data_IF_622749279533
#
_entry.id   IF_622749279533
#
_cell.length_a   1.000
_cell.length_b   1.000
_cell.length_c   1.000
_cell.angle_alpha   90.00
_cell.angle_beta   90.00
_cell.angle_gamma   90.00
#
_symmetry.space_group_name_H-M   'P 1'
#
loop_
_entity.id
_entity.type
_entity.pdbx_description
1 polymer ?
#
# COMPACT_ATOMS: atom_id res chain seq x y z
N UNK A 1 16.32 -27.45 -7.35
CA UNK A 1 15.88 -26.32 -7.29
C UNK A 1 16.91 -26.08 -5.96
N UNK A 2 17.30 -24.65 -5.54
CA UNK A 2 18.25 -24.42 -5.00
C UNK A 2 16.97 -23.60 -3.73
N UNK A 3 17.00 -23.89 -2.44
CA UNK A 3 15.95 -23.34 -1.62
C UNK A 3 16.18 -21.68 -1.55
N UNK A 4 14.95 -21.15 -2.14
CA UNK A 4 14.70 -19.89 -2.22
C UNK A 4 15.27 -19.09 -0.58
N UNK A 5 16.01 -17.99 -0.54
CA UNK A 5 16.03 -17.34 1.06
C UNK A 5 15.00 -17.14 1.44
N UNK A 6 14.50 -17.22 2.55
CA UNK A 6 13.85 -16.50 3.29
C UNK A 6 13.35 -14.90 2.75
N UNK A 7 13.84 -14.18 2.58
CA UNK A 7 13.78 -12.78 2.20
C UNK A 7 13.14 -12.93 1.17
N UNK A 8 14.31 -13.62 0.27
CA UNK A 8 13.76 -13.67 -1.28
C UNK A 8 11.89 -14.09 -1.44
N UNK A 9 12.10 -15.00 -0.62
CA UNK A 9 10.25 -15.46 -0.77
C UNK A 9 9.51 -14.41 -0.22
N UNK A 10 9.77 -13.55 0.64
CA UNK A 10 8.61 -12.20 1.32
C UNK A 10 8.34 -11.54 -0.24
N UNK A 11 9.76 -11.41 -0.84
CA UNK A 11 9.76 -10.52 -2.00
C UNK A 11 8.32 -11.25 -3.12
N UNK A 12 8.30 -12.60 -3.95
CA UNK A 12 7.70 -13.40 -4.57
C UNK A 12 6.41 -13.28 -4.05
N UNK A 13 6.15 -13.44 -2.03
CA UNK A 13 4.91 -13.19 -1.84
C UNK A 13 4.20 -11.83 -2.01
N UNK A 14 4.85 -10.80 -1.95
CA UNK A 14 4.15 -9.84 -1.63
C UNK A 14 3.96 -9.28 -3.24
N UNK A 15 5.03 -9.85 -4.23
CA UNK A 15 4.16 -9.70 -5.81
C UNK A 15 3.11 -10.40 -6.03
N UNK A 16 3.04 -11.38 -5.66
CA UNK A 16 1.95 -12.55 -5.93
C UNK A 16 0.80 -11.53 -4.95
N UNK A 17 0.86 -11.27 -4.17
CA UNK A 17 -0.43 -10.79 -3.11
C UNK A 17 -1.08 -9.59 -4.04
N UNK A 18 -0.27 -8.77 -4.31
CA UNK A 18 -0.54 -7.06 -4.68
C UNK A 18 -1.24 -8.10 -6.24
N UNK A 19 -1.18 -8.73 -7.10
CA UNK A 19 -1.47 -9.15 -8.51
C UNK A 19 -2.33 -9.92 -8.09
N UNK A 20 -3.42 -10.39 -6.99
CA UNK A 20 -4.30 -11.10 -6.35
C UNK A 20 -5.17 -9.89 -5.95
N UNK A 21 -5.04 -8.66 -5.43
CA UNK A 21 -5.59 -7.59 -5.24
C UNK A 21 -5.99 -6.83 -6.17
N UNK A 22 -4.95 -6.47 -7.40
CA UNK A 22 -5.19 -6.04 -8.40
C UNK A 22 -6.28 -6.82 -9.51
N UNK A 23 -6.19 -8.31 -9.47
CA UNK A 23 -7.04 -8.94 -10.44
C UNK A 23 -8.45 -8.90 -9.71
N UNK A 24 -8.84 -8.98 -8.59
CA UNK A 24 -10.03 -8.92 -7.50
C UNK A 24 -10.39 -7.57 -7.77
N UNK A 25 -10.09 -6.58 -7.53
CA UNK A 25 -10.15 -5.22 -6.91
C UNK A 25 -9.80 -4.17 -7.92
N UNK A 26 -8.69 -4.13 -7.68
CA UNK A 26 -7.32 -2.73 -8.21
C UNK A 26 -8.20 -2.13 -9.97
N UNK A 27 -7.78 -3.72 -10.47
CA UNK A 27 -7.79 -3.24 -12.11
C UNK A 27 -9.00 -2.84 -12.37
N UNK A 28 -10.08 -3.01 -12.05
CA UNK A 28 -11.70 -2.51 -12.25
C UNK A 28 -11.67 -1.00 -11.69
N UNK A 29 -11.10 -1.04 -10.09
CA UNK A 29 -11.28 0.60 -9.83
C UNK A 29 -10.50 1.46 -9.96
N UNK A 30 -9.40 0.76 -10.37
CA UNK A 30 -8.12 2.21 -11.12
C UNK A 30 -8.35 2.59 -12.60
N UNK A 31 -9.57 1.76 -13.38
CA UNK A 31 -10.40 2.15 -14.54
C UNK A 31 -11.37 3.43 -14.49
N UNK A 32 -11.83 3.37 -13.10
CA UNK A 32 -12.77 4.58 -12.76
C UNK A 32 -12.02 5.54 -11.57
N UNK A 33 -12.48 6.23 -11.79
CA UNK A 33 -12.25 7.78 -10.97
C UNK A 33 -12.97 7.23 -10.01
N UNK A 34 -12.22 7.44 -8.40
CA UNK A 34 -12.79 7.35 -7.53
C UNK A 34 -14.60 7.82 -7.17
N UNK A 35 -14.23 9.04 -7.70
CA UNK A 35 -15.57 9.86 -8.03
C UNK A 35 -17.02 9.60 -8.52
N UNK A 36 -16.39 7.99 -9.44
CA UNK A 36 -17.76 7.61 -10.07
C UNK A 36 -18.08 6.37 -9.81
N UNK A 37 -17.53 5.45 -8.51
CA UNK A 37 -17.82 4.64 -7.44
C UNK A 37 -19.50 4.56 -7.51
N UNK A 38 -20.28 3.84 -7.48
CA UNK A 38 -21.05 3.56 -6.42
C UNK A 38 -21.15 2.87 -5.57
N UNK A 39 -22.27 2.47 -4.67
CA UNK A 39 -21.87 2.40 -2.90
C UNK A 39 -21.65 0.95 -3.04
N UNK A 40 -21.60 -0.25 -3.69
CA UNK A 40 -20.92 -1.43 -3.98
C UNK A 40 -19.35 -1.24 -4.44
N UNK A 41 -18.99 -0.46 -5.41
CA UNK A 41 -17.30 -0.53 -5.55
C UNK A 41 -16.99 0.24 -4.11
N UNK A 42 -17.81 1.29 -3.88
CA UNK A 42 -17.43 1.97 -2.12
C UNK A 42 -16.90 0.94 -0.79
N UNK A 43 -18.07 0.18 -0.80
CA UNK A 43 -17.80 -0.76 0.14
C UNK A 43 -17.20 -2.01 0.11
N UNK A 44 -17.06 -2.16 -1.32
CA UNK A 44 -15.69 -3.08 -1.65
C UNK A 44 -14.42 -2.33 -0.79
N UNK A 45 -14.11 -0.92 -1.61
CA UNK A 45 -12.67 -0.35 -1.09
C UNK A 45 -13.12 -0.69 0.28
N UNK A 46 -13.80 -0.54 0.76
CA UNK A 46 -13.76 -0.41 2.52
C UNK A 46 -13.29 -1.24 3.26
N UNK A 47 -13.97 -2.21 2.75
CA UNK A 47 -14.09 -3.95 3.45
C UNK A 47 -12.28 -4.48 2.55
N UNK A 48 -11.97 -4.47 1.42
CA UNK A 48 -10.79 -4.75 0.78
C UNK A 48 -9.57 -4.27 1.98
N UNK A 49 -9.70 -2.88 2.06
CA UNK A 49 -8.02 -2.38 2.66
C UNK A 49 -8.81 -2.37 4.54
N UNK A 50 -9.26 -2.22 4.58
CA UNK A 50 -9.94 -3.19 6.37
C UNK A 50 -10.37 -1.45 7.03
N UNK A 51 -11.00 -0.37 5.85
CA UNK A 51 -11.79 0.80 6.56
C UNK A 51 -13.12 0.34 7.06
N UNK A 52 -13.39 -0.53 7.23
CA UNK A 52 -14.65 -1.24 7.62
C UNK A 52 -14.25 -1.55 9.30
N UNK A 53 -13.10 -1.43 9.77
CA UNK A 53 -12.93 -2.00 11.37
C UNK A 53 -13.12 -0.80 12.26
N UNK A 54 -13.92 -1.15 13.17
CA UNK A 54 -13.90 0.86 14.39
C UNK A 54 -15.01 1.09 13.88
N UNK A 55 -14.70 2.07 15.16
CA UNK A 55 -15.71 2.61 15.86
C UNK A 55 -16.34 4.10 14.68
N UNK A 56 -15.30 4.11 13.79
CA UNK A 56 -16.08 5.21 12.27
C UNK A 56 -16.27 4.73 11.36
N UNK A 57 -16.95 3.40 10.97
CA UNK A 57 -17.10 3.06 9.37
C UNK A 57 -18.23 3.16 9.80
N UNK A 58 -18.94 3.29 9.68
CA UNK A 58 -20.98 4.11 9.46
C UNK A 58 -20.56 5.42 9.22
N UNK A 59 -19.97 6.44 10.34
CA UNK A 59 -19.33 7.82 9.65
C UNK A 59 -18.89 7.75 8.44
N UNK A 60 -17.89 6.76 7.74
CA UNK A 60 -17.07 7.22 6.89
C UNK A 60 -18.04 6.90 5.59
N UNK A 61 -18.98 5.52 5.89
CA UNK A 61 -19.75 5.01 4.71
C UNK A 61 -20.72 6.37 4.43
N UNK A 62 -21.41 6.61 5.00
CA UNK A 62 -22.51 7.63 5.44
C UNK A 62 -22.00 9.00 4.50
N UNK A 63 -20.64 8.89 4.69
CA UNK A 63 -19.80 10.52 4.55
C UNK A 63 -18.69 10.45 3.37
N UNK A 64 -19.25 9.00 2.29
CA UNK A 64 -18.16 8.71 1.60
C UNK A 64 -18.23 9.60 0.00
N UNK A 65 -19.16 9.30 -0.19
CA UNK A 65 -19.64 10.43 -1.57
C UNK A 65 -19.09 11.65 -1.39
N UNK A 66 -19.09 12.50 -0.27
CA UNK A 66 -18.90 13.61 0.14
C UNK A 66 -17.85 13.81 0.38
N UNK A 67 -16.80 12.96 0.59
CA UNK A 67 -15.49 13.21 0.60
C UNK A 67 -14.91 12.83 -0.36
N UNK A 68 -15.24 11.88 -1.06
CA UNK A 68 -14.28 12.06 -2.59
C UNK A 68 -14.45 13.09 -3.33
N UNK A 69 -15.66 13.86 -3.36
CA UNK A 69 -16.22 14.43 -4.51
C UNK A 69 -15.16 15.78 -3.73
N UNK A 70 -15.06 16.22 -2.84
CA UNK A 70 -13.67 16.95 -2.50
C UNK A 70 -12.58 16.73 -2.52
N UNK A 71 -12.23 15.46 -2.29
CA UNK A 71 -10.66 15.12 -2.41
C UNK A 71 -10.40 14.79 -4.11
N UNK A 72 -11.56 14.78 -4.97
CA UNK A 72 -11.12 14.13 -6.38
C UNK A 72 -10.64 16.04 -7.10
N UNK A 73 -10.87 16.86 -7.16
CA UNK A 73 -10.32 17.76 -6.93
C UNK A 73 -9.20 18.34 -6.90
N UNK A 74 -8.62 17.70 -5.66
CA UNK A 74 -7.00 17.51 -5.37
C UNK A 74 -6.26 16.68 -5.41
N UNK A 75 -6.66 15.17 -5.82
CA UNK A 75 -6.06 14.09 -5.88
C UNK A 75 -6.25 13.42 -7.57
N UNK A 76 -7.33 14.03 -8.33
CA UNK A 76 -7.59 13.68 -9.43
C UNK A 76 -6.23 14.05 -10.38
N UNK A 77 -5.98 15.31 -9.93
CA UNK A 77 -4.63 16.35 -10.93
C UNK A 77 -3.33 14.85 -11.50
N UNK A 78 -2.80 15.68 -12.04
CA UNK A 78 -1.27 14.78 -12.86
C UNK A 78 -0.39 15.40 -11.06
N UNK A 79 0.75 14.47 -10.95
CA UNK A 79 1.59 15.11 -10.16
C UNK A 79 2.68 15.79 -11.33
N UNK A 80 3.42 16.92 -10.47
CA UNK A 80 4.56 17.38 -11.65
C UNK A 80 5.92 16.54 -11.24
N UNK A 81 6.50 15.22 -12.24
CA UNK A 81 7.35 14.34 -12.05
C UNK A 81 8.92 15.19 -11.17
N UNK A 82 9.30 16.23 -11.66
CA UNK A 82 9.64 16.79 -11.08
C UNK A 82 10.13 17.31 -9.42
N UNK A 83 8.64 17.34 -8.80
CA UNK A 83 8.49 17.47 -7.57
C UNK A 83 7.53 16.34 -6.61
N UNK A 84 6.84 15.62 -7.49
CA UNK A 84 6.11 14.65 -7.06
C UNK A 84 5.65 13.99 -5.53
N UNK A 85 7.06 14.20 -4.75
CA UNK A 85 7.11 13.65 -3.66
C UNK A 85 6.74 14.54 -2.53
N UNK A 86 6.89 15.76 -2.76
CA UNK A 86 6.46 17.12 -2.16
C UNK A 86 4.93 17.52 -2.90
N UNK A 87 4.33 17.33 -3.58
CA UNK A 87 3.25 17.38 -4.44
C UNK A 87 2.35 16.27 -3.23
N UNK A 88 2.90 15.17 -3.44
CA UNK A 88 2.01 13.84 -2.40
C UNK A 88 1.57 14.14 -1.42
N UNK A 89 3.16 14.81 -0.56
CA UNK A 89 2.85 15.08 1.15
C UNK A 89 1.90 16.12 1.25
N UNK A 90 1.72 17.13 0.54
CA UNK A 90 1.19 18.43 0.27
C UNK A 90 -0.25 18.31 0.08
N UNK A 91 -0.89 17.28 -0.86
CA UNK A 91 -2.11 16.63 -1.28
C UNK A 91 -2.86 15.80 -0.31
N UNK A 92 -1.51 14.79 0.61
CA UNK A 92 -1.83 14.32 2.11
C UNK A 92 -2.50 15.22 3.15
N UNK A 93 -1.67 15.70 3.35
CA UNK A 93 -1.45 16.88 4.42
C UNK A 93 -2.91 17.18 4.71
N UNK A 94 -3.55 18.08 3.10
CA UNK A 94 -4.56 18.72 2.95
C UNK A 94 -5.69 18.20 2.60
N UNK A 95 -5.82 16.69 2.13
CA UNK A 95 -6.78 15.88 2.31
C UNK A 95 -7.00 15.01 3.52
N UNK A 96 -5.88 14.94 4.51
CA UNK A 96 -6.04 14.68 5.96
C UNK A 96 -7.50 16.30 6.60
N UNK A 97 -7.00 17.13 6.49
CA UNK A 97 -7.56 18.37 7.06
C UNK A 97 -9.30 18.22 6.49
N UNK A 98 -9.33 18.14 4.82
CA UNK A 98 -10.88 18.18 4.24
C UNK A 98 -11.31 16.26 5.20
N UNK A 99 -10.82 15.82 4.91
CA UNK A 99 -11.37 14.10 6.09
C UNK A 99 -11.95 15.00 7.31
N UNK A 100 -10.77 15.56 7.99
CA UNK A 100 -11.01 15.43 9.41
C UNK A 100 -12.18 16.60 9.44
N UNK A 101 -12.35 17.57 8.78
CA UNK A 101 -13.59 18.55 8.91
C UNK A 101 -14.88 17.68 8.30
N UNK A 102 -14.77 16.72 7.54
CA UNK A 102 -16.37 16.14 7.63
C UNK A 102 -16.66 15.17 8.56
N UNK A 103 -15.51 14.78 9.24
CA UNK A 103 -15.65 13.47 10.43
C UNK A 103 -15.92 14.09 11.06
N UNK A 104 -16.07 15.10 11.79
CA UNK A 104 -16.11 15.96 12.99
C UNK A 104 -14.93 16.01 13.82
N UNK A 105 -13.35 16.02 13.43
CA UNK A 105 -12.24 16.15 14.32
C UNK A 105 -11.26 15.24 13.86
N UNK A 106 -11.72 13.99 13.68
CA UNK A 106 -11.42 12.56 13.32
C UNK A 106 -10.56 12.75 12.10
N UNK A 107 -9.61 11.91 12.82
CA UNK A 107 -8.10 11.68 11.79
C UNK A 107 -8.17 10.70 11.29
N UNK A 108 -8.32 10.57 9.75
CA UNK A 108 -8.25 9.31 8.99
C UNK A 108 -7.18 9.19 8.37
N UNK A 109 -6.21 9.30 8.64
CA UNK A 109 -4.99 9.38 8.06
C UNK A 109 -4.47 8.28 6.59
N UNK A 110 -4.97 6.88 6.80
CA UNK A 110 -4.98 5.70 6.45
C UNK A 110 -6.17 6.02 5.47
N UNK A 111 -7.44 6.36 5.57
CA UNK A 111 -8.29 6.21 4.62
C UNK A 111 -7.66 7.13 3.65
N UNK A 112 -7.14 8.42 4.10
CA UNK A 112 -6.97 9.34 3.00
C UNK A 112 -6.19 9.04 2.18
N UNK A 113 -5.02 8.74 2.71
CA UNK A 113 -3.50 7.54 1.92
C UNK A 113 -4.15 6.92 1.28
N UNK A 114 -4.86 5.52 1.51
CA UNK A 114 -5.33 4.99 0.32
C UNK A 114 -6.35 5.33 -0.37
N UNK A 115 -7.11 6.43 -0.48
CA UNK A 115 -7.82 6.89 -1.61
C UNK A 115 -6.58 8.06 -2.35
N UNK A 116 -5.75 8.16 -1.90
CA UNK A 116 -4.80 9.53 -2.75
C UNK A 116 -3.65 8.19 -3.72
N UNK A 117 -3.59 6.80 -2.97
CA UNK A 117 -3.42 5.27 -3.57
C UNK A 117 -3.87 5.19 -4.88
N UNK A 118 -5.00 5.30 -4.68
CA UNK A 118 -6.29 5.09 -5.78
C UNK A 118 -5.63 5.90 -7.09
N UNK A 119 -5.59 7.10 -6.87
CA UNK A 119 -5.56 8.54 -7.64
C UNK A 119 -3.73 8.43 -8.35
N UNK A 120 -3.08 7.75 -7.41
CA UNK A 120 -1.59 7.85 -7.72
C UNK A 120 -1.04 6.84 -7.70
N UNK A 121 -1.63 5.32 -8.44
CA UNK A 121 -1.12 4.57 -8.77
C UNK A 121 0.42 4.17 -8.47
N UNK A 122 1.20 5.19 -9.41
CA UNK A 122 2.71 5.30 -9.50
C UNK A 122 3.33 5.56 -8.85
N UNK A 123 3.05 6.62 -7.85
CA UNK A 123 3.67 7.65 -7.27
C UNK A 123 3.12 7.17 -5.44
N UNK A 124 2.27 7.02 -4.94
CA UNK A 124 1.73 7.23 -3.54
C UNK A 124 1.82 5.42 -2.83
N UNK A 125 2.11 5.22 -1.77
CA UNK A 125 2.31 4.29 -1.01
C UNK A 125 1.18 4.64 0.04
N UNK A 126 0.39 2.97 0.25
CA UNK A 126 -0.70 3.31 1.41
C UNK A 126 0.57 3.40 3.54
N UNK A 127 -0.35 4.01 3.97
CA UNK A 127 0.24 4.40 5.15
C UNK A 127 -0.78 3.91 6.07
N UNK A 128 -0.49 2.59 6.81
CA UNK A 128 -1.32 1.76 7.56
C UNK A 128 -0.08 1.65 9.03
N UNK A 129 -0.55 1.03 9.88
CA UNK A 129 0.46 0.94 10.89
C UNK A 129 1.20 -0.31 10.87
N UNK A 130 1.45 -1.77 9.60
CA UNK A 130 1.85 -2.57 9.56
C UNK A 130 3.13 -2.04 8.27
N UNK A 131 2.55 -1.13 6.77
CA UNK A 131 3.32 -0.44 6.45
C UNK A 131 4.98 0.43 7.48
N UNK A 132 4.11 1.19 8.49
CA UNK A 132 4.89 2.68 9.35
C UNK A 132 5.73 1.09 9.99
N UNK A 133 5.28 0.17 11.40
CA UNK A 133 6.07 -0.68 11.69
C UNK A 133 7.37 -1.32 10.91
N UNK A 134 7.44 -2.16 9.62
CA UNK A 134 8.13 -2.49 8.49
C UNK A 134 9.30 -1.14 8.25
N UNK A 135 8.71 -0.43 7.92
CA UNK A 135 9.40 1.12 7.50
C UNK A 135 10.57 1.23 8.65
N UNK A 136 9.98 1.15 9.59
CA UNK A 136 10.86 1.54 10.93
C UNK A 136 11.63 0.29 10.86
N UNK A 137 11.18 -0.93 11.12
CA UNK A 137 12.46 -1.91 11.56
C UNK A 137 13.66 -2.40 10.34
N UNK A 138 12.87 -1.59 9.05
CA UNK A 138 14.23 -1.70 8.07
C UNK A 138 15.19 -0.61 8.05
N UNK A 139 14.22 0.70 8.81
CA UNK A 139 15.69 2.09 8.88
C UNK A 139 16.42 1.45 10.11
N UNK A 140 15.94 1.08 10.69
CA UNK A 140 16.55 0.80 12.13
C UNK A 140 17.63 -0.71 12.06
N UNK A 141 17.80 -1.44 10.96
CA UNK A 141 18.44 -2.52 10.57
C UNK A 141 19.78 -1.46 9.81
N UNK A 142 19.06 -0.62 8.64
CA UNK A 142 20.49 0.39 8.41
C UNK A 142 21.24 1.37 8.91
N UNK A 143 20.73 1.63 10.47
CA UNK A 143 21.46 2.44 11.30
C UNK A 143 21.38 2.35 12.42
N UNK A 144 22.68 2.29 13.26
CA UNK A 144 23.32 1.66 13.94
C UNK A 144 22.59 2.46 15.29
N UNK A 145 21.31 3.17 15.50
CA UNK A 145 21.48 4.82 16.53
C UNK A 145 19.46 4.67 16.48
N UNK A 146 19.25 4.73 18.03
CA UNK A 146 17.75 5.58 18.19
C UNK A 146 16.42 4.55 17.74
N UNK A 147 15.96 5.21 18.65
CA UNK A 147 13.52 5.11 18.16
C UNK A 147 13.77 5.55 17.15
N UNK A 148 13.70 5.39 15.92
CA UNK A 148 12.89 5.76 15.07
C UNK A 148 11.53 6.21 14.98
N UNK A 149 11.01 7.33 15.03
CA UNK A 149 9.63 7.25 14.72
C UNK A 149 8.92 7.96 13.44
N UNK A 150 8.56 6.51 12.69
CA UNK A 150 7.77 6.63 11.73
C UNK A 150 6.16 7.39 11.43
N UNK A 151 5.73 8.07 10.91
CA UNK A 151 4.99 9.69 10.71
C UNK A 151 4.36 10.38 9.55
N UNK A 152 3.65 10.80 9.31
CA UNK A 152 3.08 11.12 8.37
C UNK A 152 3.63 12.21 7.66
N UNK A 153 4.52 12.60 8.31
CA UNK A 153 5.52 14.16 7.62
C UNK A 153 6.79 13.55 7.01
N UNK A 154 7.10 12.02 8.00
CA UNK A 154 8.59 11.63 6.75
C UNK A 154 8.42 10.32 6.23
N UNK A 155 7.14 9.62 6.50
CA UNK A 155 6.74 8.54 6.52
C UNK A 155 7.08 8.04 4.10
N UNK A 156 6.96 9.24 3.60
CA UNK A 156 6.74 8.75 2.18
C UNK A 156 8.21 9.38 1.57
N UNK A 157 9.52 9.77 2.19
CA UNK A 157 10.49 10.22 2.51
C UNK A 157 11.64 9.00 3.09
N UNK A 158 10.88 8.78 3.65
CA UNK A 158 11.44 6.96 4.40
C UNK A 158 11.35 5.88 3.46
N UNK A 159 9.95 6.26 2.78
CA UNK A 159 9.11 4.60 1.99
C UNK A 159 10.09 4.66 0.50
N UNK A 160 10.84 6.19 0.29
CA UNK A 160 11.18 6.46 -1.05
C UNK A 160 12.93 5.70 -1.21
N UNK A 161 13.15 5.84 0.15
CA UNK A 161 14.49 5.19 0.45
C UNK A 161 14.85 4.06 0.56
N UNK A 162 13.40 3.25 1.19
CA UNK A 162 13.40 1.92 0.83
C UNK A 162 13.09 1.33 -0.22
N UNK A 163 12.17 2.08 -0.80
CA UNK A 163 12.09 1.89 -2.50
C UNK A 163 12.92 1.48 -3.63
N UNK A 164 13.92 2.73 -3.45
CA UNK A 164 15.02 2.50 -4.17
C UNK A 164 16.13 1.61 -3.91
N UNK A 165 16.21 1.67 -2.67
CA UNK A 165 17.21 0.34 -1.80
C UNK A 165 16.72 -1.35 -2.25
N UNK A 166 15.30 -1.56 -2.92
CA UNK A 166 14.66 -2.37 -3.26
C UNK A 166 14.66 -2.60 -4.61
N UNK A 167 14.43 -2.22 -5.25
CA UNK A 167 14.05 -2.05 -6.82
C UNK A 167 14.78 -3.42 -7.30
N UNK A 168 16.02 -3.82 -7.53
CA UNK A 168 16.81 -4.79 -7.89
C UNK A 168 15.84 -6.19 -7.36
N UNK A 169 15.40 -6.64 -5.90
CA UNK A 169 14.70 -7.33 -5.37
C UNK A 169 13.35 -7.54 -6.14
N UNK A 170 12.47 -6.06 -6.21
CA UNK A 170 11.42 -6.71 -7.06
C UNK A 170 11.30 -6.78 -8.19
N UNK A 171 12.16 -6.63 -9.12
CA UNK A 171 12.88 -6.83 -10.81
C UNK A 171 13.02 -8.34 -10.30
N UNK A 172 14.28 -8.85 -9.50
CA UNK A 172 14.07 -10.47 -9.71
C UNK A 172 12.79 -10.90 -8.72
N UNK A 173 12.35 -10.83 -7.76
CA UNK A 173 11.05 -11.56 -7.42
C UNK A 173 9.77 -11.17 -9.33
N UNK A 174 10.02 -10.72 -10.18
CA UNK A 174 8.92 -10.35 -11.15
C UNK A 174 9.31 -11.56 -12.30
N UNK A 175 10.44 -11.94 -11.87
CA UNK A 175 10.67 -13.24 -12.96
C UNK A 175 9.95 -14.74 -12.06
N UNK A 176 9.59 -14.99 -11.45
CA UNK A 176 8.59 -15.98 -10.70
C UNK A 176 6.86 -15.55 -10.92
N UNK A 177 7.02 -14.29 -11.46
CA UNK A 177 5.49 -13.87 -12.25
C UNK A 177 5.18 -14.37 -13.53
N UNK A 178 3.91 -14.75 -13.90
CA UNK A 178 3.33 -14.94 -15.20
C UNK A 178 3.45 -13.27 -16.07
N UNK A 179 3.37 -12.22 -15.62
CA UNK A 179 3.37 -10.93 -16.14
C UNK A 179 3.76 -9.97 -15.15
N UNK A 180 4.37 -9.01 -15.90
CA UNK A 180 5.20 -7.71 -14.70
C UNK A 180 3.61 -6.86 -13.93
N UNK A 181 3.91 -6.19 -13.30
CA UNK A 181 3.06 -5.39 -12.23
C UNK A 181 3.38 -4.16 -12.58
N UNK A 182 1.88 -3.29 -13.30
CA UNK A 182 2.36 -1.89 -13.74
C UNK A 182 2.61 -0.91 -12.67
N UNK A 183 2.91 -1.21 -11.47
CA UNK A 183 2.77 -0.33 -9.90
C UNK A 183 3.52 -1.08 -9.32
N UNK A 184 5.35 -1.15 -9.38
CA UNK A 184 6.27 -1.93 -8.84
C UNK A 184 6.40 -0.90 -6.95
N UNK A 185 6.03 -0.23 -6.87
CA UNK A 185 5.51 0.70 -5.27
C UNK A 185 4.96 -0.14 -4.45
N UNK A 186 3.70 -0.87 -5.26
CA UNK A 186 2.85 -1.31 -4.23
C UNK A 186 3.22 -2.64 -3.92
N UNK A 187 4.15 -3.04 -4.91
CA UNK A 187 5.04 -4.63 -3.89
C UNK A 187 5.88 -4.27 -3.39
N UNK A 188 6.47 -2.95 -2.82
CA UNK A 188 7.03 -2.61 -1.62
C UNK A 188 6.02 -2.06 -0.81
N UNK A 189 5.28 -1.94 -1.03
CA UNK A 189 3.84 -1.28 0.45
C UNK A 189 4.10 -2.92 0.79
N UNK A 190 3.46 -3.61 0.02
CA UNK A 190 3.34 -5.59 0.52
C UNK A 190 3.81 -5.52 1.51
N UNK A 191 5.46 -5.63 1.00
CA UNK A 191 6.49 -6.09 1.88
C UNK A 191 6.94 -5.53 3.02
N UNK A 192 6.48 -4.36 3.29
CA UNK A 192 6.59 -3.49 4.44
C UNK A 192 5.57 -3.78 5.12
N UNK A 193 4.18 -3.97 4.65
CA UNK A 193 2.81 -4.07 5.40
C UNK A 193 3.47 -5.86 5.80
N UNK A 194 4.04 -6.90 5.13
CA UNK A 194 4.41 -7.98 6.23
C UNK A 194 5.50 -8.05 6.94
N UNK A 195 6.19 -7.54 6.72
CA UNK A 195 7.37 -7.21 7.72
C UNK A 195 6.86 -6.68 8.93
N UNK A 196 5.88 -5.39 9.06
CA UNK A 196 5.56 -4.97 9.91
C UNK A 196 4.64 -5.56 10.78
N UNK A 197 4.22 -6.86 10.63
CA UNK A 197 3.40 -7.56 11.26
C UNK A 197 4.28 -8.35 12.27
N UNK A 198 3.25 -8.69 13.27
CA UNK A 198 3.88 -9.72 14.39
C UNK A 198 4.54 -10.94 13.84
N UNK A 199 5.78 -11.52 14.70
CA UNK A 199 6.64 -12.35 14.03
C UNK A 199 6.24 -13.53 13.64
N UNK A 200 5.04 -14.15 14.56
CA UNK A 200 4.01 -15.33 14.19
C UNK A 200 3.54 -15.52 13.25
N UNK A 201 2.79 -14.28 13.29
CA UNK A 201 1.35 -13.73 11.84
C UNK A 201 1.88 -14.07 10.17
N UNK A 202 3.20 -13.28 10.13
CA UNK A 202 4.12 -13.22 9.41
C UNK A 202 4.54 -14.86 9.00
N UNK A 203 5.37 -15.64 9.77
CA UNK A 203 5.39 -16.80 9.53
C UNK A 203 4.29 -17.53 9.31
N UNK A 204 3.39 -17.46 9.84
CA UNK A 204 2.30 -18.16 9.28
C UNK A 204 1.96 -18.02 7.82
N UNK A 205 1.62 -16.46 7.70
CA UNK A 205 1.72 -16.58 6.04
C UNK A 205 2.37 -17.05 5.20
N UNK A 206 3.82 -16.81 5.47
CA UNK A 206 5.12 -17.62 4.71
C UNK A 206 4.94 -19.11 4.29
N UNK A 207 4.32 -19.62 5.74
CA UNK A 207 4.59 -21.07 5.30
C UNK A 207 3.19 -21.27 4.61
N UNK A 208 1.80 -20.70 5.09
CA UNK A 208 1.16 -21.34 4.08
C UNK A 208 1.66 -21.05 2.38
N UNK A 209 2.67 -19.85 2.38
CA UNK A 209 2.80 -19.70 0.70
C UNK A 209 3.64 -20.85 0.24
N UNK A 210 4.62 -20.96 1.24
CA UNK A 210 5.54 -22.46 0.88
C UNK A 210 5.02 -23.73 0.30
N UNK A 211 3.80 -24.05 1.19
CA UNK A 211 2.74 -25.32 0.92
C UNK A 211 2.29 -25.00 -0.46
N UNK A 212 1.83 -23.99 -0.79
CA UNK A 212 1.46 -23.19 -2.37
C UNK A 212 2.29 -23.48 -3.07
N UNK A 213 3.29 -22.99 -2.64
CA UNK A 213 4.56 -23.21 -3.84
C UNK A 213 4.81 -24.64 -3.86
N UNK A 214 5.18 -25.20 -3.00
CA UNK A 214 5.35 -26.92 -2.75
C UNK A 214 4.38 -27.75 -3.88
N UNK A 215 3.31 -27.66 -3.74
CA UNK A 215 1.68 -27.97 -3.98
C UNK A 215 1.75 -27.25 -6.12
N UNK A 216 2.16 -26.10 -6.13
CA UNK A 216 2.24 -25.78 -7.72
C UNK A 216 3.35 -24.67 -7.93
N UNK A 217 4.77 -25.73 -8.20
CA UNK A 217 5.92 -25.11 -8.85
C UNK A 217 5.94 -23.69 -9.16
N UNK A 218 6.63 -22.70 -8.81
CA UNK A 218 6.71 -21.30 -9.45
C UNK A 218 8.09 -21.63 -10.11
N UNK A 219 8.45 -21.54 -11.46
CA UNK A 219 9.70 -21.35 -12.25
C UNK A 219 10.09 -19.95 -12.46
N UNK A 220 11.24 -19.68 -12.45
CA UNK A 220 11.65 -18.33 -13.03
C UNK A 220 11.59 -18.15 -14.51
N UNK A 221 10.94 -17.28 -14.95
CA UNK A 221 10.49 -16.88 -16.41
C UNK A 221 11.71 -15.87 -16.98
N UNK A 222 11.95 -16.26 -18.28
CA UNK A 222 13.58 -15.46 -18.98
C UNK A 222 12.92 -14.38 -19.63
#
# INVERSE_FOLDING_TARGET
MSALSPEFLEWIWSYRQVFKWFDEFDAAALKLNPAEWDGDTQLKFLTTYGLTRGVAHQSLQSNFTRIVDKLHALFGNRLDEGNALNDLNNRWSEGINVVRDIQNGRDLKSFTSKLLWFYQPKHMTMFDEFARCGLRKWKLSQTAKGALNVNEKNFLELFDDFYLGSASWIEAAARYCDRSYPYPRRIADQWLWLNGRPAREKKAILDRFRVSIESSPIFEHY
#
